data_IF_843222951689
#
_entry.id   IF_843222951689
#
_cell.length_a   1.000
_cell.length_b   1.000
_cell.length_c   1.000
_cell.angle_alpha   90.00
_cell.angle_beta   90.00
_cell.angle_gamma   90.00
#
_symmetry.space_group_name_H-M   'P 1'
#
loop_
_entity.id
_entity.type
_entity.pdbx_description
1 polymer ?
#
# COMPACT_ATOMS: atom_id res chain seq x y z
N UNK A 1 5.94 5.20 -5.48
CA UNK A 1 4.66 4.40 -5.59
C UNK A 1 4.09 4.15 -6.67
N UNK A 2 4.38 2.98 -6.68
CA UNK A 2 4.67 2.48 -8.45
C UNK A 2 2.79 1.72 -8.61
N UNK A 3 2.17 1.80 -7.64
CA UNK A 3 1.05 1.01 -8.17
C UNK A 3 -0.06 1.69 -7.91
N UNK A 4 -0.04 2.55 -8.84
CA UNK A 4 -1.30 4.12 -8.36
C UNK A 4 -2.66 3.30 -8.60
N UNK A 5 -2.59 2.18 -9.24
CA UNK A 5 -4.55 1.45 -9.28
C UNK A 5 -4.60 0.71 -8.28
N UNK A 6 -3.30 0.55 -7.35
CA UNK A 6 -3.89 -0.92 -6.45
C UNK A 6 -4.12 0.41 -5.06
N UNK A 7 -3.03 1.06 -4.88
CA UNK A 7 -3.71 2.07 -4.03
C UNK A 7 -5.14 3.18 -3.80
N UNK A 8 -5.14 3.42 -5.31
CA UNK A 8 -6.76 3.88 -5.56
C UNK A 8 -7.90 2.88 -5.23
N UNK A 9 -7.35 1.19 -5.12
CA UNK A 9 -8.32 0.41 -4.33
C UNK A 9 -8.25 0.38 -3.20
N UNK A 10 -7.24 0.43 -2.55
CA UNK A 10 -7.09 0.51 -0.77
C UNK A 10 -8.19 2.18 -0.49
N UNK A 11 -7.96 2.80 -0.94
CA UNK A 11 -8.47 4.33 -1.01
C UNK A 11 -10.16 3.98 -0.89
N UNK A 12 -10.73 3.29 -2.34
CA UNK A 12 -12.47 3.06 -2.65
C UNK A 12 -12.55 2.09 -1.37
N UNK A 13 -11.83 1.49 -1.02
CA UNK A 13 -12.81 0.42 -0.10
C UNK A 13 -12.66 0.65 1.37
N UNK A 14 -12.06 2.26 1.33
CA UNK A 14 -12.27 2.40 3.02
C UNK A 14 -10.80 2.15 3.78
N UNK A 15 -9.64 2.29 2.97
CA UNK A 15 -7.97 1.55 4.02
C UNK A 15 -7.95 2.50 4.28
N UNK A 16 -7.42 2.80 5.56
CA UNK A 16 -6.54 3.80 6.01
C UNK A 16 -5.02 3.42 5.86
N UNK A 17 -4.19 4.73 5.34
CA UNK A 17 -2.73 4.67 5.11
C UNK A 17 -2.15 5.34 6.55
N UNK A 18 -1.41 3.60 7.20
CA UNK A 18 -0.59 3.96 8.20
C UNK A 18 0.94 3.76 7.91
N UNK A 19 1.71 3.66 6.67
CA UNK A 19 2.79 4.37 6.74
C UNK A 19 3.34 4.17 5.67
N UNK A 20 4.80 4.42 5.14
CA UNK A 20 5.49 4.11 3.86
C UNK A 20 6.79 2.90 4.37
N UNK A 21 6.65 1.58 4.17
CA UNK A 21 8.07 0.91 4.11
C UNK A 21 8.70 0.92 2.89
N UNK A 22 10.02 1.70 3.15
CA UNK A 22 11.22 1.94 2.91
C UNK A 22 11.54 0.69 1.85
N UNK A 23 11.91 0.49 0.61
CA UNK A 23 12.46 -0.26 0.09
C UNK A 23 12.54 -1.77 0.17
N UNK A 24 10.88 -2.06 0.52
CA UNK A 24 10.27 -3.36 0.94
C UNK A 24 9.79 -4.42 0.24
N UNK A 25 9.65 -4.11 -0.98
CA UNK A 25 9.21 -4.86 -2.31
C UNK A 25 10.25 -5.00 -3.16
N UNK A 26 11.09 -5.59 -3.51
CA UNK A 26 11.90 -6.36 -4.39
C UNK A 26 11.16 -6.56 -5.83
N UNK A 27 11.13 -5.73 -6.91
CA UNK A 27 10.49 -5.56 -8.15
C UNK A 27 11.27 -5.55 -9.24
N UNK A 28 11.35 -5.96 -10.19
CA UNK A 28 12.16 -5.79 -11.70
C UNK A 28 13.93 -5.39 -11.11
N UNK A 29 14.40 -5.69 -10.43
CA UNK A 29 15.74 -5.79 -10.17
C UNK A 29 16.19 -4.25 -9.08
N UNK A 30 14.98 -3.99 -8.50
CA UNK A 30 14.86 -2.89 -7.59
C UNK A 30 14.19 -3.26 -6.52
N UNK A 31 14.72 -2.00 -5.57
CA UNK A 31 14.11 -2.07 -4.49
C UNK A 31 13.03 -1.12 -4.10
N UNK A 32 11.48 -1.08 -3.85
CA UNK A 32 10.42 0.45 -4.15
C UNK A 32 9.91 0.13 -2.61
N UNK A 33 9.60 1.66 -2.21
CA UNK A 33 8.45 1.89 -1.71
C UNK A 33 6.98 1.32 -1.25
N UNK A 34 6.69 0.63 -0.34
CA UNK A 34 5.20 0.35 -0.29
C UNK A 34 4.69 0.74 0.85
N UNK A 35 3.24 1.54 0.24
CA UNK A 35 2.56 2.00 1.01
C UNK A 35 1.92 1.08 2.28
N UNK A 36 1.73 1.22 3.34
CA UNK A 36 1.12 -0.13 4.13
C UNK A 36 -0.62 0.72 4.82
N UNK A 37 -1.77 0.06 3.91
CA UNK A 37 -3.06 -0.12 4.51
C UNK A 37 -3.83 -1.04 5.07
N UNK A 38 -4.56 -0.19 6.16
CA UNK A 38 -5.36 -1.31 7.38
C UNK A 38 -6.58 -0.73 7.12
N UNK A 39 -7.17 -1.68 7.36
CA UNK A 39 -9.14 -1.63 7.61
C UNK A 39 -9.72 -2.84 8.62
N UNK A 40 -9.75 -2.31 9.86
CA UNK A 40 -10.52 -3.12 11.08
C UNK A 40 -12.06 -3.17 10.74
N UNK A 41 -12.72 -3.98 10.42
CA UNK A 41 -14.22 -4.52 10.35
C UNK A 41 -14.50 -5.18 11.94
N UNK A 42 -15.32 -4.88 12.52
CA UNK A 42 -15.68 -5.49 13.86
C UNK A 42 -17.52 -5.02 13.53
N UNK A 43 -18.03 -6.27 14.31
CA UNK A 43 -19.00 -6.36 13.94
C UNK A 43 -20.07 -6.33 15.05
#
# INVERSE_FOLDING_TARGET
MDNPQSNQVALRNGFILEGCLKQAEFLNDAYDDVNLYARIIDS
#
